data_IF_808264343449
#
_entry.id   IF_808264343449
#
_cell.length_a   1.000
_cell.length_b   1.000
_cell.length_c   1.000
_cell.angle_alpha   90.00
_cell.angle_beta   90.00
_cell.angle_gamma   90.00
#
_symmetry.space_group_name_H-M   'P 1'
#
loop_
_entity.id
_entity.type
_entity.pdbx_description
1 polymer ?
#
# COMPACT_ATOMS: atom_id res chain seq x y z
N UNK A 1 32.35 -10.06 28.79
CA UNK A 1 33.00 -9.20 30.49
C UNK A 1 31.78 -7.97 30.84
N UNK A 2 30.85 -8.28 32.11
CA UNK A 2 30.24 -6.41 32.01
C UNK A 2 31.21 -5.66 33.04
N UNK A 3 30.72 -3.98 32.65
CA UNK A 3 31.23 -3.20 33.53
C UNK A 3 31.70 -3.47 35.28
N UNK A 4 30.70 -4.14 35.77
CA UNK A 4 31.39 -4.14 37.46
C UNK A 4 32.16 -5.28 37.66
N UNK A 5 31.84 -6.86 36.77
CA UNK A 5 32.77 -7.23 36.89
C UNK A 5 34.63 -6.81 35.99
N UNK A 6 34.12 -6.07 35.39
CA UNK A 6 35.54 -5.58 35.06
C UNK A 6 36.33 -4.79 35.67
N UNK A 7 35.67 -3.77 36.56
CA UNK A 7 36.30 -2.83 37.38
C UNK A 7 36.33 -3.58 38.86
N UNK A 8 35.63 -4.24 39.31
CA UNK A 8 35.89 -5.00 40.41
C UNK A 8 36.57 -6.28 40.42
N UNK A 9 37.15 -7.26 39.56
CA UNK A 9 37.45 -7.99 39.58
C UNK A 9 38.73 -7.90 38.98
N UNK A 10 39.11 -7.38 37.99
CA UNK A 10 40.54 -6.91 37.00
C UNK A 10 41.11 -5.65 37.05
N UNK A 11 40.46 -5.09 37.94
CA UNK A 11 41.02 -3.64 38.34
C UNK A 11 41.16 -2.88 37.14
N UNK A 12 40.24 -2.86 36.11
CA UNK A 12 40.38 -2.50 34.91
C UNK A 12 39.53 -0.97 35.40
N UNK A 13 40.24 0.37 35.14
CA UNK A 13 39.55 1.64 35.11
C UNK A 13 38.48 1.86 33.73
N UNK A 14 37.68 2.85 34.14
CA UNK A 14 36.29 3.87 33.65
C UNK A 14 37.11 3.61 31.54
N UNK A 15 38.04 4.31 31.92
CA UNK A 15 38.77 4.10 30.44
C UNK A 15 39.01 2.76 29.88
N UNK A 16 40.27 1.98 30.22
CA UNK A 16 40.21 0.81 29.89
C UNK A 16 38.81 0.02 29.40
N UNK A 17 37.90 0.10 30.09
CA UNK A 17 36.55 -0.55 29.93
C UNK A 17 35.93 0.14 28.92
N UNK A 18 35.87 1.70 28.78
CA UNK A 18 35.41 1.75 27.20
C UNK A 18 36.08 1.72 26.10
N UNK A 19 37.93 1.82 26.03
CA UNK A 19 38.70 0.84 24.88
C UNK A 19 37.95 -0.11 24.77
N UNK A 20 37.61 -1.14 25.49
CA UNK A 20 37.43 -2.37 25.14
C UNK A 20 36.08 -2.41 24.44
N UNK A 21 35.09 -1.66 24.96
CA UNK A 21 33.61 -1.14 24.36
C UNK A 21 33.83 -0.79 22.96
N UNK A 22 34.58 -0.08 22.88
CA UNK A 22 34.73 0.93 21.37
C UNK A 22 35.96 -0.34 20.18
N UNK A 23 36.41 -1.25 20.94
CA UNK A 23 36.96 -2.78 20.57
C UNK A 23 35.67 -3.79 19.97
N UNK A 24 34.61 -3.82 20.84
CA UNK A 24 33.54 -4.56 20.35
C UNK A 24 33.85 -6.00 21.56
N UNK A 25 34.45 -5.97 22.49
CA UNK A 25 34.94 -7.34 23.14
C UNK A 25 34.31 -7.54 24.18
N UNK A 26 33.36 -6.19 24.67
CA UNK A 26 32.42 -6.13 26.22
C UNK A 26 31.30 -7.36 25.76
N UNK A 27 30.89 -8.15 26.73
CA UNK A 27 29.61 -8.68 26.99
C UNK A 27 28.50 -7.70 26.43
N UNK A 28 28.71 -6.40 27.27
CA UNK A 28 27.37 -5.28 26.87
C UNK A 28 27.84 -4.42 25.78
N UNK A 29 26.80 -4.64 24.27
CA UNK A 29 27.17 -3.66 23.76
C UNK A 29 28.71 -4.22 22.71
N UNK A 30 29.25 -5.25 22.98
CA UNK A 30 29.91 -6.01 21.91
C UNK A 30 29.34 -6.78 21.24
N UNK A 31 30.54 -6.22 19.84
CA UNK A 31 30.23 -6.98 18.32
C UNK A 31 31.12 -7.82 17.82
N UNK A 32 31.41 -8.95 17.62
CA UNK A 32 31.65 -9.82 16.71
C UNK A 32 32.34 -8.70 15.80
N UNK A 33 31.52 -8.88 14.96
CA UNK A 33 31.47 -7.61 13.56
C UNK A 33 32.09 -6.43 13.35
N UNK A 34 32.25 -5.81 15.06
CA UNK A 34 33.30 -4.73 15.39
C UNK A 34 34.56 -5.21 15.24
N UNK A 35 35.15 -6.54 15.69
CA UNK A 35 36.56 -7.10 16.49
C UNK A 35 36.76 -7.74 15.11
N UNK A 36 36.39 -7.98 13.93
CA UNK A 36 35.96 -8.26 12.94
C UNK A 36 36.73 -7.33 12.13
N UNK A 37 36.39 -5.98 11.96
CA UNK A 37 36.43 -5.00 11.27
C UNK A 37 37.77 -4.16 11.77
N UNK A 38 38.72 -4.52 12.88
CA UNK A 38 39.44 -3.94 13.62
C UNK A 38 40.53 -4.37 12.75
N UNK A 39 40.35 -6.03 13.19
CA UNK A 39 41.38 -6.95 12.89
C UNK A 39 41.58 -7.58 11.20
N UNK A 40 40.64 -6.20 10.66
CA UNK A 40 40.43 -6.31 9.01
C UNK A 40 41.62 -4.98 8.60
N UNK A 41 42.38 -4.71 7.58
CA UNK A 41 42.89 -4.01 6.38
C UNK A 41 41.14 -3.30 5.87
N UNK A 42 40.79 -3.98 5.37
CA UNK A 42 39.64 -4.20 4.62
C UNK A 42 38.74 -3.28 5.47
N UNK A 43 38.08 -1.83 4.83
CA UNK A 43 36.77 -1.28 5.12
C UNK A 43 36.77 -0.16 4.52
N UNK A 44 34.77 -0.45 4.37
CA UNK A 44 34.28 0.69 3.45
C UNK A 44 34.73 1.96 4.01
N UNK A 45 34.88 2.93 2.69
CA UNK A 45 34.96 4.75 3.23
C UNK A 45 33.49 5.17 3.54
N UNK A 46 32.70 4.27 3.19
CA UNK A 46 31.46 5.45 2.29
C UNK A 46 30.19 5.33 3.28
N UNK A 47 30.23 3.76 4.43
CA UNK A 47 29.31 3.87 5.37
C UNK A 47 30.19 3.26 6.61
N UNK A 48 29.90 3.68 7.56
CA UNK A 48 29.52 3.06 8.80
C UNK A 48 28.66 1.84 9.78
N UNK A 49 28.36 0.55 9.38
CA UNK A 49 28.02 -0.09 10.30
C UNK A 49 27.98 -0.67 11.30
N UNK A 50 28.74 -0.23 11.99
CA UNK A 50 29.53 -0.39 13.50
C UNK A 50 30.22 -1.71 13.85
N UNK A 51 30.65 -1.87 12.67
CA UNK A 51 31.29 -3.44 12.52
C UNK A 51 32.03 -4.19 11.28
N UNK A 52 32.23 -4.66 10.85
CA UNK A 52 32.47 -5.34 9.16
C UNK A 52 31.32 -5.48 8.48
N UNK A 53 31.42 -4.74 7.63
CA UNK A 53 30.65 -4.80 6.21
C UNK A 53 30.30 -6.21 5.52
N UNK A 54 29.51 -6.66 5.42
CA UNK A 54 29.55 -7.98 4.51
C UNK A 54 28.85 -7.28 2.83
N UNK A 55 29.33 -7.17 2.14
CA UNK A 55 28.43 -6.35 0.83
C UNK A 55 28.04 -7.89 0.00
N UNK A 56 27.97 -8.93 0.21
CA UNK A 56 27.22 -10.14 -0.65
C UNK A 56 25.80 -10.22 0.37
N UNK A 57 24.90 -10.18 -1.11
CA UNK A 57 23.26 -10.46 -0.49
C UNK A 57 22.47 -11.54 -1.12
N UNK A 58 22.53 -12.59 -0.39
CA UNK A 58 22.03 -13.90 -0.92
C UNK A 58 20.34 -14.33 -1.32
N UNK A 59 20.00 -13.78 -0.38
CA UNK A 59 18.02 -13.91 -0.11
C UNK A 59 17.12 -13.61 -1.15
N UNK A 60 17.21 -11.96 -1.26
CA UNK A 60 16.42 -11.30 -1.38
C UNK A 60 16.76 -11.27 -3.25
N UNK A 61 15.73 -11.10 -4.10
CA UNK A 61 16.05 -10.63 -5.45
C UNK A 61 16.25 -9.20 -5.44
N UNK A 62 17.13 -8.62 -6.65
CA UNK A 62 17.59 -7.51 -6.81
C UNK A 62 16.16 -6.17 -6.41
N UNK A 63 15.73 -6.37 -6.92
CA UNK A 63 14.55 -5.84 -6.89
C UNK A 63 13.87 -5.41 -5.45
N UNK A 64 13.76 -6.14 -4.42
CA UNK A 64 13.29 -5.92 -3.25
C UNK A 64 14.73 -5.37 -2.53
N UNK A 65 15.61 -6.09 -2.71
CA UNK A 65 16.52 -5.49 -1.61
C UNK A 65 17.29 -4.36 -2.08
N UNK A 66 16.80 -4.05 -3.38
CA UNK A 66 17.19 -2.45 -3.13
C UNK A 66 16.52 -1.38 -2.70
N UNK A 67 15.50 -1.61 -1.84
CA UNK A 67 14.73 -0.86 -1.34
C UNK A 67 15.64 -0.40 -0.08
N UNK A 68 15.75 -1.68 0.55
CA UNK A 68 17.23 -1.55 1.69
C UNK A 68 18.44 -1.11 1.36
N UNK A 69 19.08 -1.11 0.09
CA UNK A 69 20.28 -1.30 -0.44
C UNK A 69 20.14 0.50 0.23
N UNK A 70 19.30 1.40 -0.55
CA UNK A 70 18.96 2.90 -0.38
C UNK A 70 18.56 3.26 0.70
N UNK A 71 17.54 2.31 1.47
CA UNK A 71 17.53 3.36 2.94
C UNK A 71 18.50 3.29 4.06
N UNK A 72 19.54 1.78 3.87
CA UNK A 72 20.16 2.02 4.94
C UNK A 72 21.84 1.58 4.68
N UNK A 73 21.96 0.88 3.17
CA UNK A 73 23.15 0.40 3.06
C UNK A 73 24.15 1.76 1.63
N UNK A 74 23.29 2.84 1.68
CA UNK A 74 23.85 3.82 0.74
C UNK A 74 24.12 3.24 -0.72
N UNK A 75 23.74 2.18 -1.16
CA UNK A 75 24.08 1.24 -2.52
C UNK A 75 24.55 0.19 -2.59
N UNK A 76 25.72 0.27 -0.91
CA UNK A 76 27.05 -0.74 -1.20
C UNK A 76 26.52 -2.01 -1.17
N UNK A 77 25.38 -2.32 -0.82
CA UNK A 77 25.03 -4.04 -0.67
C UNK A 77 24.95 -4.51 -2.46
N UNK A 78 25.38 -5.63 -2.24
CA UNK A 78 25.39 -6.55 -3.68
C UNK A 78 24.63 -7.70 -3.94
N UNK A 79 23.40 -7.66 -4.29
CA UNK A 79 22.47 -8.58 -4.78
C UNK A 79 23.20 -9.75 -5.59
N UNK A 80 22.88 -11.02 -5.27
CA UNK A 80 24.14 -12.16 -5.61
C UNK A 80 22.59 -13.36 -6.39
N UNK A 81 21.46 -13.21 -5.97
CA UNK A 81 20.54 -13.58 -6.46
C UNK A 81 19.91 -13.25 -7.82
N UNK A 82 19.72 -14.23 -8.85
CA UNK A 82 19.33 -13.75 -10.24
C UNK A 82 18.14 -12.67 -9.75
N UNK A 83 17.06 -12.11 -10.59
CA UNK A 83 15.93 -12.03 -10.79
C UNK A 83 15.16 -12.67 -11.74
N UNK A 84 14.20 -14.22 -10.70
CA UNK A 84 13.70 -14.91 -11.86
C UNK A 84 12.39 -14.72 -12.32
N UNK A 85 11.93 -15.27 -13.29
CA UNK A 85 10.59 -15.05 -14.32
C UNK A 85 9.95 -15.36 -13.76
N UNK A 86 9.69 -16.41 -12.00
CA UNK A 86 8.93 -17.59 -12.34
C UNK A 86 7.64 -16.85 -10.79
N UNK A 87 7.60 -15.36 -10.32
CA UNK A 87 6.94 -14.91 -9.23
C UNK A 87 5.60 -14.40 -9.86
N UNK A 88 4.32 -14.78 -9.55
CA UNK A 88 3.05 -14.82 -10.12
C UNK A 88 2.82 -12.77 -9.48
N UNK A 89 3.64 -12.54 -8.73
CA UNK A 89 3.04 -11.39 -7.62
C UNK A 89 4.36 -10.70 -7.93
N UNK A 90 3.59 -9.31 -8.06
CA UNK A 90 4.66 -7.94 -8.05
C UNK A 90 6.02 -7.97 -7.25
N UNK A 91 7.08 -7.38 -7.35
CA UNK A 91 8.49 -7.41 -6.01
C UNK A 91 7.56 -6.95 -5.06
N UNK A 92 7.21 -5.31 -5.38
CA UNK A 92 6.71 -4.57 -4.78
C UNK A 92 5.19 -4.54 -5.11
N UNK A 93 4.00 -4.80 -4.00
CA UNK A 93 2.43 -5.03 -4.17
C UNK A 93 2.20 -4.20 -3.59
N UNK A 94 0.53 -3.50 -3.07
CA UNK A 94 -0.33 -3.33 -2.64
C UNK A 94 -1.56 -3.03 -2.52
N UNK A 95 -2.67 -3.19 -1.60
CA UNK A 95 -3.88 -2.94 -1.52
C UNK A 95 -4.28 -2.30 -1.08
N UNK A 96 -4.55 -1.25 -1.60
CA UNK A 96 -5.74 0.28 -0.71
C UNK A 96 -6.69 -0.54 -0.03
N UNK A 97 -6.31 -0.34 1.28
CA UNK A 97 -7.81 -0.77 2.38
C UNK A 97 -8.03 0.38 2.87
N UNK A 98 -9.37 1.00 3.04
CA UNK A 98 -9.97 1.94 3.74
C UNK A 98 -10.53 1.35 5.10
N UNK A 99 -9.69 0.94 5.79
CA UNK A 99 -10.24 0.58 7.22
C UNK A 99 -9.99 1.87 8.08
N UNK A 100 -10.37 1.62 9.40
CA UNK A 100 -10.16 2.32 10.76
C UNK A 100 -9.49 2.09 11.64
N UNK A 101 -8.18 2.61 11.68
CA UNK A 101 -7.30 2.39 12.79
C UNK A 101 -7.93 2.65 14.17
N UNK A 102 -7.88 1.65 15.36
CA UNK A 102 -8.54 2.00 16.67
C UNK A 102 -7.49 1.65 17.35
N UNK A 103 -7.74 1.64 18.53
CA UNK A 103 -6.82 1.05 19.80
C UNK A 103 -7.34 -0.03 20.68
N UNK A 104 -6.89 -0.60 21.44
CA UNK A 104 -6.87 -1.39 22.24
C UNK A 104 -7.12 -0.71 23.71
N UNK A 105 -7.45 -1.28 24.82
CA UNK A 105 -6.73 -0.77 26.16
C UNK A 105 -5.49 -0.34 26.61
N UNK A 106 -4.89 -1.26 25.66
CA UNK A 106 -3.21 -1.45 26.09
C UNK A 106 -2.82 -0.27 25.22
N UNK A 107 -3.13 0.37 24.30
CA UNK A 107 -3.23 1.74 23.59
C UNK A 107 -2.38 1.76 22.39
N UNK A 108 -2.74 -0.08 22.01
CA UNK A 108 -2.05 -0.86 20.71
C UNK A 108 -2.91 -0.62 19.94
N UNK A 109 -2.52 -0.10 18.47
CA UNK A 109 -3.14 -0.23 17.26
C UNK A 109 -3.81 -1.08 16.78
N UNK A 110 -4.96 -1.43 16.15
CA UNK A 110 -5.24 -2.49 15.33
C UNK A 110 -6.49 -1.60 14.05
N UNK A 111 -6.42 -2.44 12.70
CA UNK A 111 -7.37 -2.21 12.10
C UNK A 111 -8.10 -3.51 11.27
N UNK A 112 -9.08 -3.75 11.62
CA UNK A 112 -10.02 -5.00 11.51
C UNK A 112 -10.22 -5.24 10.20
N UNK A 113 -10.26 -4.01 9.07
CA UNK A 113 -10.96 -4.17 7.71
C UNK A 113 -9.78 -4.74 6.83
N UNK A 114 -8.29 -4.16 7.22
CA UNK A 114 -7.10 -4.49 7.34
C UNK A 114 -6.59 -5.93 7.33
N UNK A 115 -7.36 -6.16 8.64
CA UNK A 115 -6.96 -7.80 9.13
C UNK A 115 -7.69 -8.54 8.23
N UNK A 116 -8.64 -8.02 7.93
CA UNK A 116 -9.83 -9.67 7.20
C UNK A 116 -9.38 -9.33 5.89
N UNK A 117 -8.85 -8.29 5.51
CA UNK A 117 -8.48 -8.53 3.67
C UNK A 117 -7.31 -9.13 3.73
N UNK A 118 -6.50 -8.92 4.80
CA UNK A 118 -4.56 -9.69 4.51
C UNK A 118 -5.44 -11.27 4.59
N UNK A 119 -6.45 -11.60 5.69
CA UNK A 119 -6.80 -12.85 5.60
C UNK A 119 -7.52 -13.72 4.17
N UNK A 120 -8.63 -13.10 3.82
CA UNK A 120 -9.31 -13.41 2.92
C UNK A 120 -8.31 -13.49 1.52
N UNK A 121 -7.74 -12.34 1.03
CA UNK A 121 -6.46 -12.42 -0.12
C UNK A 121 -5.89 -13.52 0.16
N UNK A 122 -4.91 -14.02 1.23
CA UNK A 122 -4.02 -15.31 1.52
C UNK A 122 -4.83 -16.77 1.17
N UNK A 123 -6.53 -16.46 2.01
CA UNK A 123 -6.93 -17.45 2.04
C UNK A 123 -7.71 -17.76 0.30
N UNK A 124 -7.96 -16.69 -0.44
CA UNK A 124 -8.33 -16.48 -2.45
C UNK A 124 -7.17 -16.96 -3.03
N UNK A 125 -5.93 -17.04 -2.47
CA UNK A 125 -4.49 -17.23 -3.38
C UNK A 125 -4.17 -18.07 -2.86
N UNK A 126 -4.11 -18.74 -1.34
CA UNK A 126 -3.33 -19.89 -1.04
C UNK A 126 -3.23 -20.78 -2.08
N UNK A 127 -4.36 -21.65 -3.19
CA UNK A 127 -4.00 -22.80 -4.59
C UNK A 127 -2.76 -22.11 -5.34
N UNK A 128 -3.22 -20.54 -5.46
CA UNK A 128 -2.40 -20.23 -6.70
C UNK A 128 -0.89 -19.92 -5.78
N UNK A 129 -0.39 -19.83 -4.94
CA UNK A 129 0.96 -19.86 -4.30
C UNK A 129 1.25 -21.07 -3.99
N UNK A 130 0.89 -22.24 -3.66
CA UNK A 130 1.67 -23.08 -3.75
C UNK A 130 1.79 -23.76 -4.97
N UNK A 131 3.01 -23.81 -5.32
CA UNK A 131 3.46 -24.70 -6.22
C UNK A 131 3.18 -25.98 -6.10
N UNK A 132 2.25 -27.39 -6.78
CA UNK A 132 2.21 -28.30 -6.71
C UNK A 132 3.45 -29.48 -6.91
N UNK A 133 4.21 -28.67 -7.54
CA UNK A 133 5.76 -29.60 -8.13
C UNK A 133 6.66 -29.83 -6.49
N UNK A 134 6.38 -28.89 -5.66
CA UNK A 134 7.09 -28.58 -4.00
C UNK A 134 5.83 -29.15 -3.11
N UNK A 135 6.55 -29.88 -2.09
CA UNK A 135 5.90 -30.31 -1.03
C UNK A 135 6.04 -29.25 0.04
N UNK A 136 5.77 -27.97 -0.52
CA UNK A 136 5.36 -26.29 0.60
C UNK A 136 3.97 -26.49 0.83
N UNK A 137 4.25 -25.75 2.07
CA UNK A 137 2.55 -25.05 2.81
C UNK A 137 2.90 -24.00 2.97
N UNK A 138 1.77 -23.07 2.81
CA UNK A 138 1.33 -21.90 2.83
C UNK A 138 2.28 -21.06 3.97
N UNK A 139 2.54 -21.63 5.07
CA UNK A 139 2.97 -21.30 6.16
C UNK A 139 4.72 -21.06 5.79
N UNK A 140 5.23 -21.49 5.03
CA UNK A 140 6.88 -21.27 4.35
C UNK A 140 6.66 -20.50 3.08
N UNK A 141 5.43 -20.31 2.55
CA UNK A 141 5.39 -19.29 1.46
C UNK A 141 5.20 -18.18 1.85
N UNK A 142 4.42 -17.50 2.99
CA UNK A 142 3.93 -16.71 3.37
C UNK A 142 4.30 -15.78 4.84
N UNK A 143 4.62 -15.22 5.10
CA UNK A 143 4.55 -14.42 6.44
C UNK A 143 4.12 -13.47 6.35
N UNK A 144 3.36 -12.50 7.75
CA UNK A 144 2.15 -11.38 7.63
C UNK A 144 3.01 -10.80 8.55
N UNK A 145 3.67 -9.62 8.96
CA UNK A 145 4.33 -8.47 9.41
C UNK A 145 3.40 -7.51 9.35
N UNK A 146 3.57 -7.02 11.04
CA UNK A 146 3.13 -5.89 10.95
C UNK A 146 3.51 -4.70 12.41
N UNK A 147 3.04 -3.71 12.74
CA UNK A 147 4.24 -2.71 13.76
C UNK A 147 3.40 -2.90 15.35
N UNK A 148 1.56 -3.30 15.12
CA UNK A 148 1.30 -3.64 16.38
C UNK A 148 0.99 -5.32 16.83
N UNK A 149 1.12 -5.22 17.48
CA UNK A 149 0.97 -6.65 18.92
C UNK A 149 -0.98 -6.86 18.83
N UNK A 150 -1.67 -5.60 18.53
CA UNK A 150 -2.76 -6.05 18.53
C UNK A 150 -3.57 -6.52 17.03
N UNK A 151 -2.81 -5.56 16.27
CA UNK A 151 -3.21 -6.51 14.71
C UNK A 151 -2.66 -7.92 14.52
N UNK A 152 -1.55 -7.98 15.08
CA UNK A 152 -1.27 -9.34 14.89
C UNK A 152 -1.84 -10.19 15.29
N UNK A 153 -2.31 -9.98 16.89
CA UNK A 153 -3.39 -10.89 17.23
C UNK A 153 -4.83 -10.80 16.69
N UNK A 154 -5.39 -10.06 16.31
CA UNK A 154 -6.27 -9.68 15.61
C UNK A 154 -6.37 -10.76 13.52
N UNK A 155 -5.17 -10.50 13.30
CA UNK A 155 -5.12 -11.31 12.40
C UNK A 155 -4.85 -12.63 12.30
N UNK A 156 -3.90 -13.13 13.34
CA UNK A 156 -4.43 -14.69 13.67
C UNK A 156 -5.45 -15.02 14.31
N UNK A 157 -6.42 -14.39 15.03
CA UNK A 157 -7.90 -14.78 15.37
C UNK A 157 -8.50 -15.00 13.97
N UNK A 158 -8.24 -14.33 13.28
CA UNK A 158 -9.08 -14.17 11.52
C UNK A 158 -8.63 -15.58 10.76
N UNK A 159 -7.10 -15.77 10.93
CA UNK A 159 -6.47 -16.82 9.93
C UNK A 159 -7.25 -18.29 10.42
N UNK A 160 -6.82 -18.28 11.91
CA UNK A 160 -7.33 -19.74 12.92
C UNK A 160 -9.15 -19.60 12.44
N UNK A 161 -9.85 -18.75 12.67
CA UNK A 161 -11.07 -18.61 12.37
C UNK A 161 -11.86 -19.59 10.86
N UNK A 162 -10.79 -18.60 9.67
CA UNK A 162 -11.04 -19.50 8.78
C UNK A 162 -10.94 -20.93 7.98
N UNK A 163 -10.69 -21.77 9.32
CA UNK A 163 -10.29 -23.02 9.32
C UNK A 163 -9.95 -24.17 8.33
N UNK A 164 -9.12 -23.13 7.33
CA UNK A 164 -8.40 -24.09 6.45
C UNK A 164 -7.09 -24.66 6.05
N UNK A 165 -6.32 -24.20 7.28
CA UNK A 165 -5.17 -24.38 7.54
C UNK A 165 -4.14 -23.12 6.87
N UNK A 166 -4.75 -21.98 7.64
CA UNK A 166 -4.01 -20.47 7.34
C UNK A 166 -3.42 -20.06 8.80
N UNK A 167 -3.75 -20.91 10.43
CA UNK A 167 -3.71 -20.91 11.52
C UNK A 167 -1.79 -21.21 11.95
N UNK A 168 -1.07 -21.80 10.90
CA UNK A 168 0.09 -21.94 10.76
C UNK A 168 0.63 -20.72 10.46
N UNK A 169 0.33 -19.95 9.76
CA UNK A 169 1.40 -18.85 8.93
C UNK A 169 1.72 -17.94 10.03
N UNK A 170 3.11 -17.93 10.08
CA UNK A 170 3.71 -16.68 10.85
C UNK A 170 3.47 -15.43 10.45
N UNK A 171 2.53 -14.79 11.82
CA UNK A 171 1.96 -13.32 11.96
C UNK A 171 2.98 -12.76 12.95
N UNK A 172 3.56 -11.57 13.13
CA UNK A 172 4.27 -11.15 13.98
C UNK A 172 4.65 -9.63 13.48
N UNK A 173 4.99 -9.18 14.65
CA UNK A 173 5.92 -7.75 15.01
C UNK A 173 7.32 -8.15 14.11
N UNK A 174 7.94 -7.14 13.97
CA UNK A 174 9.06 -6.85 12.93
C UNK A 174 10.63 -8.00 14.09
N UNK A 175 10.21 -8.01 15.06
CA UNK A 175 10.89 -8.71 15.84
C UNK A 175 10.92 -10.17 15.92
N UNK A 176 9.73 -10.51 16.09
CA UNK A 176 8.92 -12.14 15.52
C UNK A 176 9.66 -12.67 14.37
N UNK A 177 9.85 -12.00 13.47
CA UNK A 177 10.53 -12.69 12.25
C UNK A 177 12.09 -12.39 12.48
N UNK A 178 12.50 -12.20 13.38
CA UNK A 178 13.80 -12.66 13.40
C UNK A 178 14.74 -13.98 12.99
N UNK A 179 15.04 -13.90 12.00
CA UNK A 179 15.57 -15.30 11.28
C UNK A 179 14.80 -15.86 10.40
N UNK A 180 13.45 -15.80 10.48
CA UNK A 180 12.46 -16.55 9.39
C UNK A 180 12.03 -15.49 8.29
N UNK A 181 12.93 -15.67 7.47
CA UNK A 181 12.52 -15.27 5.97
C UNK A 181 11.42 -16.03 5.17
N UNK A 182 10.66 -15.69 4.07
CA UNK A 182 9.43 -16.00 3.26
C UNK A 182 9.42 -15.68 2.11
N UNK A 183 9.29 -16.36 0.65
CA UNK A 183 9.10 -16.26 -0.65
C UNK A 183 8.50 -14.64 -0.28
N UNK A 184 6.69 -14.63 0.26
CA UNK A 184 6.12 -13.82 0.27
C UNK A 184 5.67 -13.05 1.87
N UNK A 185 6.23 -11.68 1.75
CA UNK A 185 6.22 -11.05 3.16
C UNK A 185 4.80 -10.33 2.48
N UNK A 186 3.39 -10.32 3.78
CA UNK A 186 3.19 -8.73 3.59
C UNK A 186 3.07 -8.32 5.05
N UNK A 187 3.08 -6.68 4.24
CA UNK A 187 3.22 -5.57 5.45
C UNK A 187 1.88 -5.39 5.98
N UNK A 188 1.28 -5.11 6.71
CA UNK A 188 -0.25 -4.48 7.71
C UNK A 188 -0.08 -3.34 8.18
N UNK A 189 -0.01 -2.08 7.62
CA UNK A 189 0.40 -0.92 8.40
C UNK A 189 -0.25 -0.38 9.37
N UNK A 190 -1.39 -0.84 9.51
CA UNK A 190 -2.53 -0.63 10.40
C UNK A 190 -3.07 1.18 10.56
N UNK A 191 -2.20 1.83 9.91
CA UNK A 191 -3.11 3.64 10.19
C UNK A 191 -4.12 3.52 8.92
N UNK A 192 -4.54 4.75 9.44
CA UNK A 192 -5.74 5.09 8.51
C UNK A 192 -5.21 6.88 7.95
N UNK A 193 -5.84 7.30 7.29
CA UNK A 193 -5.55 8.91 6.60
C UNK A 193 -5.83 9.98 7.73
N UNK A 194 -6.47 9.78 8.52
CA UNK A 194 -6.67 10.44 9.87
C UNK A 194 -5.68 10.79 10.87
N UNK A 195 -4.98 9.52 10.88
CA UNK A 195 -3.77 9.38 12.06
C UNK A 195 -2.89 11.08 11.74
N UNK A 196 -2.54 11.56 13.14
CA UNK A 196 -1.49 12.67 12.94
C UNK A 196 -0.61 12.22 13.69
N UNK A 197 0.64 13.04 13.13
CA UNK A 197 1.76 12.88 13.72
C UNK A 197 2.87 11.63 12.76
N UNK A 198 4.45 11.12 13.34
CA UNK A 198 4.39 10.19 12.50
C UNK A 198 4.04 9.09 12.85
N UNK A 199 4.79 8.29 11.83
CA UNK A 199 3.97 6.27 11.78
C UNK A 199 4.87 6.08 12.40
N UNK A 200 4.90 4.88 13.29
CA UNK A 200 5.43 4.04 13.60
C UNK A 200 7.06 3.49 13.07
N UNK A 201 6.29 3.21 11.89
CA UNK A 201 7.28 2.45 10.81
C UNK A 201 8.19 3.73 10.17
N UNK A 202 8.28 4.53 10.62
CA UNK A 202 8.93 5.53 9.87
C UNK A 202 9.67 6.69 10.95
N UNK A 203 9.54 6.08 12.26
CA UNK A 203 10.34 6.07 13.40
C UNK A 203 11.89 6.14 13.19
N UNK A 204 12.25 4.88 12.99
CA UNK A 204 13.68 4.13 12.37
C UNK A 204 13.64 3.60 11.39
N UNK A 205 14.11 3.62 10.48
CA UNK A 205 14.56 2.89 9.16
C UNK A 205 14.77 1.31 9.75
N UNK A 206 15.28 0.90 10.73
CA UNK A 206 15.00 -0.23 11.16
C UNK A 206 13.92 -1.29 11.06
N UNK A 207 12.42 -0.74 10.93
CA UNK A 207 11.48 -1.28 10.60
C UNK A 207 11.18 -2.11 9.32
N UNK A 208 10.91 -1.35 8.26
CA UNK A 208 10.70 -1.22 7.58
C UNK A 208 11.83 -2.16 6.52
N UNK A 209 12.98 -1.69 6.85
CA UNK A 209 14.54 -2.44 6.41
C UNK A 209 14.70 -3.94 7.02
N UNK A 210 13.98 -4.10 8.17
CA UNK A 210 13.70 -5.52 8.34
C UNK A 210 12.89 -6.07 7.66
N UNK A 211 11.54 -5.64 7.80
CA UNK A 211 10.19 -6.22 7.09
C UNK A 211 10.37 -6.54 5.87
N UNK A 212 11.23 -5.71 5.13
CA UNK A 212 11.43 -5.67 3.56
C UNK A 212 12.67 -7.07 3.23
N UNK A 213 13.78 -6.85 3.93
CA UNK A 213 14.64 -8.20 3.79
C UNK A 213 14.09 -9.75 4.37
N UNK A 214 12.64 -9.36 4.88
CA UNK A 214 12.24 -10.99 5.18
C UNK A 214 12.14 -11.71 3.26
N UNK A 215 11.73 -11.06 2.68
CA UNK A 215 10.85 -11.22 1.70
C UNK A 215 12.21 -11.85 0.66
N UNK A 216 12.06 -12.66 0.05
CA UNK A 216 12.66 -13.24 -0.95
C UNK A 216 12.52 -12.73 -2.05
N UNK A 217 11.01 -13.07 -2.70
CA UNK A 217 10.55 -12.53 -3.74
C UNK A 217 9.71 -11.45 -4.25
N UNK A 218 8.89 -11.26 -2.67
CA UNK A 218 7.51 -10.49 -3.24
C UNK A 218 7.33 -9.71 -1.77
N UNK A 219 6.82 -8.28 -1.58
CA UNK A 219 6.94 -7.76 -0.19
C UNK A 219 5.31 -6.94 -0.52
N UNK A 220 4.28 -7.43 0.16
CA UNK A 220 3.29 -6.60 -0.47
C UNK A 220 2.47 -5.89 0.77
N UNK A 221 1.70 -4.36 0.70
CA UNK A 221 1.11 -3.66 2.16
C UNK A 221 0.15 -3.50 1.25
N UNK A 222 -0.36 -3.88 2.60
CA UNK A 222 -2.04 -3.72 3.18
C UNK A 222 -2.12 -2.73 3.92
N UNK A 223 -3.09 -1.67 3.41
CA UNK A 223 -3.07 -0.91 4.34
C UNK A 223 -4.08 0.92 3.18
N UNK A 224 -4.18 1.92 4.18
CA UNK A 224 -3.87 2.99 3.55
C UNK A 224 -3.70 3.68 3.14
N UNK A 225 -3.17 3.37 1.59
CA UNK A 225 -2.34 3.84 0.77
C UNK A 225 -2.00 5.81 0.45
N UNK A 226 -3.43 6.69 1.33
CA UNK A 226 -3.40 7.90 1.39
C UNK A 226 -1.99 8.35 2.64
N UNK A 227 -1.43 6.96 3.15
CA UNK A 227 -0.24 7.52 4.25
C UNK A 227 1.10 7.07 3.95
N UNK A 228 1.58 6.37 2.54
CA UNK A 228 2.30 6.24 1.57
C UNK A 228 2.78 7.24 0.87
N UNK A 229 3.60 8.47 1.12
CA UNK A 229 3.49 9.14 0.25
C UNK A 229 5.00 9.47 -0.82
N UNK A 230 4.99 9.03 -2.11
CA UNK A 230 5.99 9.33 -2.69
C UNK A 230 7.37 10.28 -3.32
N UNK A 231 6.41 11.81 -2.51
CA UNK A 231 7.31 12.78 -2.39
C UNK A 231 7.94 12.94 -1.38
N UNK A 232 7.82 11.95 -0.46
CA UNK A 232 8.76 12.07 1.05
C UNK A 232 9.41 10.71 1.13
N UNK A 233 10.49 10.95 0.55
CA UNK A 233 11.46 9.96 0.53
C UNK A 233 12.61 9.79 1.69
N UNK A 234 12.69 11.11 2.38
CA UNK A 234 13.20 10.89 3.46
C UNK A 234 12.59 10.05 4.77
N UNK A 235 11.12 9.57 4.27
CA UNK A 235 10.77 8.95 5.31
C UNK A 235 10.71 7.55 4.48
N UNK A 236 11.10 6.13 5.59
CA UNK A 236 11.36 5.04 5.03
C UNK A 236 10.03 4.31 3.82
N UNK A 237 8.61 5.13 4.67
CA UNK A 237 7.22 4.34 3.92
C UNK A 237 7.46 5.49 2.72
N UNK A 238 7.86 6.80 2.72
CA UNK A 238 7.84 7.19 1.26
C UNK A 238 8.75 6.84 0.57
N UNK A 239 9.91 6.26 0.90
CA UNK A 239 10.87 5.53 0.16
C UNK A 239 10.00 4.53 -0.43
N UNK A 240 9.55 3.86 0.72
CA UNK A 240 8.90 2.61 -0.28
C UNK A 240 7.45 3.07 -1.03
N UNK A 241 7.02 3.73 -0.95
CA UNK A 241 5.62 4.53 -2.36
C UNK A 241 6.33 4.62 -2.99
N UNK A 242 7.42 5.01 -3.68
CA UNK A 242 8.10 5.04 -4.59
C UNK A 242 7.92 3.80 -5.48
N UNK A 243 8.78 2.37 -4.70
CA UNK A 243 8.29 0.98 -5.20
C UNK A 243 7.27 0.87 -5.57
N UNK A 244 6.12 0.80 -4.45
CA UNK A 244 4.96 0.69 -4.41
C UNK A 244 4.12 1.12 -5.97
N UNK A 245 4.33 2.48 -5.91
CA UNK A 245 3.82 3.35 -7.28
C UNK A 245 4.37 2.94 -8.24
N UNK A 246 5.50 2.95 -8.70
CA UNK A 246 6.29 2.62 -9.66
C UNK A 246 5.31 1.94 -10.89
N UNK A 247 4.65 1.00 -10.61
CA UNK A 247 3.71 0.60 -12.05
C UNK A 247 2.65 -0.01 -11.16
N UNK A 248 1.65 0.53 -12.01
CA UNK A 248 0.22 0.20 -11.93
C UNK A 248 -0.12 -1.08 -11.44
N UNK A 249 0.66 -1.91 -12.08
CA UNK A 249 0.44 -3.57 -11.77
C UNK A 249 0.87 -4.06 -10.21
N UNK A 250 1.22 -3.04 -9.84
CA UNK A 250 1.56 -3.34 -8.24
C UNK A 250 0.11 -3.48 -7.30
N UNK A 251 -0.97 -2.87 -8.31
CA UNK A 251 -1.79 -2.87 -7.20
C UNK A 251 -2.81 -4.18 -7.42
N UNK A 252 -2.67 -4.71 -6.18
CA UNK A 252 -3.15 -5.93 -6.31
C UNK A 252 -4.95 -5.76 -6.36
N UNK A 253 -4.86 -6.67 -7.82
CA UNK A 253 -6.54 -6.42 -8.48
C UNK A 253 -7.45 -7.16 -7.38
N UNK A 254 -7.32 -8.46 -6.39
CA UNK A 254 -8.11 -9.39 -5.90
C UNK A 254 -8.89 -8.70 -4.97
N UNK A 255 -8.42 -7.89 -4.36
CA UNK A 255 -8.97 -7.36 -3.09
C UNK A 255 -10.51 -7.46 -3.19
N UNK A 256 -11.16 -7.80 -1.88
CA UNK A 256 -12.73 -7.27 -1.93
C UNK A 256 -13.17 -5.85 -1.07
N UNK A 257 -13.53 -4.93 -1.72
CA UNK A 257 -14.12 -3.86 -0.95
C UNK A 257 -15.19 -4.12 0.72
N UNK A 258 -14.66 -3.50 1.26
CA UNK A 258 -15.36 -3.33 2.50
C UNK A 258 -16.30 -2.26 2.61
N UNK A 259 -17.31 -2.66 3.09
CA UNK A 259 -18.19 -1.44 3.70
C UNK A 259 -17.62 -0.37 4.25
N UNK A 260 -17.60 1.11 3.60
CA UNK A 260 -17.18 2.20 4.35
C UNK A 260 -18.23 2.18 5.79
N UNK A 261 -19.54 2.33 5.07
CA UNK A 261 -20.36 2.43 6.91
C UNK A 261 -21.38 1.20 6.77
N UNK A 262 -21.48 1.01 7.93
CA UNK A 262 -22.13 -0.51 8.56
C UNK A 262 -23.84 -0.24 8.53
N UNK A 263 -24.11 -1.31 8.33
CA UNK A 263 -25.66 -1.47 7.86
C UNK A 263 -26.68 -0.52 8.87
N UNK A 264 -26.57 -0.39 9.79
CA UNK A 264 -27.08 0.12 10.96
C UNK A 264 -27.23 1.51 10.91
N UNK A 265 -26.07 2.16 10.63
CA UNK A 265 -25.90 3.92 9.81
C UNK A 265 -26.03 4.26 8.70
N UNK A 266 -27.19 3.19 7.90
CA UNK A 266 -27.55 3.43 6.64
C UNK A 266 -29.16 3.99 6.75
N UNK A 267 -29.48 4.90 5.92
CA UNK A 267 -31.18 5.58 6.03
C UNK A 267 -31.81 3.94 5.58
N UNK A 268 -32.89 3.99 5.49
CA UNK A 268 -33.67 2.96 5.19
C UNK A 268 -33.81 2.72 3.41
N UNK A 269 -33.76 4.03 2.76
CA UNK A 269 -33.61 4.01 1.24
C UNK A 269 -32.98 3.96 0.85
N UNK A 270 -31.72 3.64 1.21
CA UNK A 270 -30.19 3.76 0.56
C UNK A 270 -29.37 2.28 0.45
N UNK A 271 -29.56 1.42 -0.78
CA UNK A 271 -29.13 0.31 -1.16
C UNK A 271 -27.76 0.48 -1.34
N UNK A 272 -26.98 -0.66 -0.97
CA UNK A 272 -25.83 -0.86 -0.92
C UNK A 272 -25.70 -2.49 -2.50
N UNK A 273 -25.30 -2.16 -3.09
CA UNK A 273 -25.01 -3.08 -3.95
C UNK A 273 -23.42 -3.35 -4.78
N UNK A 274 -22.72 -4.75 -4.65
CA UNK A 274 -21.60 -5.02 -5.23
C UNK A 274 -21.70 -5.32 -6.22
N UNK A 275 -20.71 -4.88 -7.14
CA UNK A 275 -20.87 -4.82 -8.31
C UNK A 275 -19.74 -5.28 -8.98
N UNK A 276 -18.84 -6.00 -9.93
CA UNK A 276 -17.85 -6.54 -10.41
C UNK A 276 -18.02 -6.54 -11.92
N UNK A 277 -16.71 -6.58 -12.39
CA UNK A 277 -16.57 -6.43 -13.99
C UNK A 277 -16.81 -5.46 -14.41
N UNK A 278 -16.14 -5.25 -15.99
CA UNK A 278 -16.18 -4.21 -16.93
C UNK A 278 -17.36 -3.90 -17.35
N UNK A 279 -18.26 -4.41 -17.63
CA UNK A 279 -19.57 -4.29 -18.12
C UNK A 279 -20.55 -3.46 -17.02
N UNK A 280 -20.60 -4.25 -15.63
CA UNK A 280 -21.33 -3.49 -14.87
C UNK A 280 -20.84 -2.21 -14.55
N UNK A 281 -19.68 -1.63 -14.48
CA UNK A 281 -19.22 -0.28 -13.99
C UNK A 281 -19.34 0.17 -15.30
N UNK A 282 -19.54 0.23 -16.62
CA UNK A 282 -19.76 0.77 -17.73
C UNK A 282 -21.42 1.12 -17.60
N UNK A 283 -22.18 0.61 -17.38
CA UNK A 283 -23.57 0.48 -17.06
C UNK A 283 -23.57 1.82 -15.80
N UNK A 284 -22.92 1.55 -14.63
CA UNK A 284 -23.18 2.48 -14.18
C UNK A 284 -22.73 4.14 -14.17
N UNK A 285 -21.50 4.07 -14.78
CA UNK A 285 -21.11 5.18 -15.57
C UNK A 285 -22.08 6.02 -16.13
N UNK A 286 -23.17 5.23 -17.60
CA UNK A 286 -23.71 6.27 -18.47
C UNK A 286 -25.03 6.02 -17.48
N UNK A 287 -25.44 5.52 -16.18
CA UNK A 287 -26.08 5.30 -15.26
C UNK A 287 -26.55 7.02 -14.90
N UNK A 288 -25.14 6.93 -14.22
CA UNK A 288 -24.82 8.21 -13.30
C UNK A 288 -24.25 9.62 -14.31
N UNK A 289 -24.06 9.69 -15.51
CA UNK A 289 -24.25 10.63 -16.82
C UNK A 289 -25.57 10.91 -16.51
N UNK A 290 -26.69 9.48 -16.99
CA UNK A 290 -27.77 10.17 -17.50
C UNK A 290 -28.86 10.11 -16.41
N UNK A 291 -28.46 10.07 -14.94
CA UNK A 291 -29.66 10.12 -14.05
C UNK A 291 -29.08 11.72 -13.27
N UNK A 292 -27.73 12.10 -13.25
CA UNK A 292 -27.64 13.18 -12.50
C UNK A 292 -28.06 14.43 -12.93
N UNK A 293 -28.41 15.33 -11.73
CA UNK A 293 -28.92 16.73 -12.07
C UNK A 293 -28.42 17.85 -11.93
N UNK A 294 -27.05 17.87 -11.05
CA UNK A 294 -26.79 19.18 -10.49
C UNK A 294 -25.23 18.76 -10.37
N UNK A 295 -24.26 17.12 -9.75
CA UNK A 295 -23.01 17.47 -10.27
C UNK A 295 -22.51 16.18 -10.05
N UNK A 296 -21.23 15.31 -11.00
CA UNK A 296 -21.01 14.17 -11.28
C UNK A 296 -19.69 14.80 -10.51
N UNK A 297 -19.14 13.45 -9.86
CA UNK A 297 -17.65 13.77 -9.26
C UNK A 297 -17.15 12.26 -9.61
N UNK A 298 -15.94 12.11 -10.31
CA UNK A 298 -15.16 11.11 -11.05
C UNK A 298 -13.74 11.29 -10.30
N UNK A 299 -13.35 10.29 -9.26
CA UNK A 299 -11.98 10.20 -8.79
C UNK A 299 -11.39 9.08 -9.57
N UNK A 300 -10.42 8.94 -10.41
CA UNK A 300 -9.11 8.29 -10.83
C UNK A 300 -8.09 8.43 -10.79
N UNK A 301 -7.30 7.81 -9.70
CA UNK A 301 -5.82 8.38 -9.94
C UNK A 301 -4.81 8.26 -10.71
N UNK A 302 -5.20 7.07 -12.17
CA UNK A 302 -4.66 7.15 -13.04
C UNK A 302 -5.44 8.12 -14.16
N UNK A 303 -4.81 8.03 -15.18
CA UNK A 303 -6.04 8.59 -16.37
C UNK A 303 -5.32 8.08 -17.62
N UNK A 304 -6.07 7.93 -18.78
CA UNK A 304 -5.17 7.37 -20.17
C UNK A 304 -6.54 7.82 -21.18
N UNK A 305 -6.22 8.54 -22.33
CA UNK A 305 -6.86 8.80 -23.43
C UNK A 305 -7.62 7.82 -24.15
N UNK A 306 -7.16 6.56 -23.98
CA UNK A 306 -7.45 5.32 -24.30
C UNK A 306 -8.75 4.91 -24.01
N UNK A 307 -8.65 4.93 -22.65
CA UNK A 307 -9.63 4.60 -21.73
C UNK A 307 -11.39 5.42 -21.64
N UNK A 308 -10.63 6.90 -21.60
CA UNK A 308 -11.38 8.38 -21.80
C UNK A 308 -12.23 7.68 -23.26
N UNK A 309 -11.89 7.67 -24.28
CA UNK A 309 -12.15 7.37 -25.77
C UNK A 309 -12.52 6.43 -26.13
N UNK A 310 -12.81 5.14 -24.86
CA UNK A 310 -13.61 3.94 -25.46
C UNK A 310 -14.66 3.45 -24.86
N UNK A 311 -14.76 4.01 -23.43
CA UNK A 311 -15.87 4.96 -22.88
C UNK A 311 -16.86 5.80 -23.15
N UNK A 312 -16.45 6.71 -23.67
CA UNK A 312 -17.02 7.52 -24.70
C UNK A 312 -17.07 8.91 -23.68
N UNK A 313 -16.35 9.02 -22.48
CA UNK A 313 -16.70 9.95 -21.81
C UNK A 313 -16.52 11.32 -22.14
N UNK A 314 -15.73 11.54 -23.10
CA UNK A 314 -15.77 13.09 -23.90
C UNK A 314 -17.55 13.35 -24.30
N UNK A 315 -18.47 12.85 -24.56
CA UNK A 315 -19.56 12.63 -25.23
C UNK A 315 -20.47 12.99 -23.95
N UNK A 316 -19.79 11.76 -22.96
CA UNK A 316 -21.20 11.63 -21.95
C UNK A 316 -21.11 13.31 -20.96
N UNK A 317 -19.70 13.90 -20.96
CA UNK A 317 -19.70 15.59 -20.34
C UNK A 317 -19.80 16.05 -21.09
N UNK A 318 -20.16 16.44 -22.38
CA UNK A 318 -20.51 17.46 -23.18
C UNK A 318 -22.63 16.74 -23.41
N UNK A 319 -22.63 16.19 -23.36
CA UNK A 319 -24.36 15.82 -22.82
C UNK A 319 -24.98 16.42 -21.51
N UNK A 320 -24.05 16.10 -20.41
CA UNK A 320 -23.97 16.36 -19.25
C UNK A 320 -24.28 18.17 -19.19
N UNK A 321 -23.07 18.49 -19.66
CA UNK A 321 -22.91 20.08 -19.53
C UNK A 321 -23.68 20.80 -20.19
N UNK A 322 -24.51 20.08 -21.45
CA UNK A 322 -25.67 20.46 -22.02
C UNK A 322 -26.62 20.65 -21.33
N UNK A 323 -26.90 19.75 -20.29
CA UNK A 323 -28.01 19.61 -19.23
C UNK A 323 -27.90 20.87 -17.93
N UNK A 324 -26.74 21.22 -18.30
CA UNK A 324 -26.45 22.46 -17.24
C UNK A 324 -25.67 21.42 -15.86
N UNK A 325 -25.10 20.16 -15.94
CA UNK A 325 -24.47 19.33 -15.17
C UNK A 325 -23.58 19.61 -14.90
N UNK A 326 -22.73 19.91 -13.56
CA UNK A 326 -21.41 20.24 -13.61
C UNK A 326 -20.08 18.94 -13.71
N UNK A 327 -19.50 18.71 -14.11
CA UNK A 327 -18.32 17.50 -14.15
C UNK A 327 -17.18 17.87 -13.51
N UNK A 328 -16.93 17.55 -12.14
CA UNK A 328 -15.43 17.53 -11.70
C UNK A 328 -14.62 16.04 -11.63
N UNK A 329 -13.61 16.37 -12.08
CA UNK A 329 -12.53 14.78 -12.19
C UNK A 329 -11.51 15.06 -11.42
N UNK A 330 -10.96 14.85 -10.83
CA UNK A 330 -9.73 14.27 -9.98
C UNK A 330 -8.68 12.98 -10.48
N UNK A 331 -7.52 13.78 -10.63
CA UNK A 331 -6.29 12.57 -11.15
C UNK A 331 -4.96 13.38 -9.92
N UNK A 332 -4.30 11.61 -10.14
CA UNK A 332 -3.47 12.07 -8.99
C UNK A 332 -2.01 12.57 -9.67
N UNK A 333 -1.32 13.52 -9.02
CA UNK A 333 -0.51 14.19 -9.49
C UNK A 333 1.10 13.24 -9.90
N UNK A 334 1.19 12.32 -9.19
CA UNK A 334 2.23 11.33 -9.15
C UNK A 334 2.33 10.39 -10.28
N UNK A 335 0.87 10.10 -9.96
CA UNK A 335 0.64 8.46 -10.44
C UNK A 335 0.75 8.30 -12.26
N UNK A 336 0.55 9.35 -12.61
CA UNK A 336 0.02 9.73 -13.73
C UNK A 336 1.86 10.30 -14.87
N UNK A 337 2.76 10.35 -13.60
CA UNK A 337 3.95 10.85 -14.33
C UNK A 337 5.12 9.63 -14.44
N UNK A 338 6.04 9.87 -15.84
CA UNK A 338 6.99 8.90 -16.05
C UNK A 338 7.99 8.33 -15.45
N UNK A 339 9.27 7.63 -15.33
CA UNK A 339 10.15 7.78 -14.51
C UNK A 339 11.30 8.99 -14.35
N UNK A 340 11.04 9.92 -15.52
CA UNK A 340 11.67 11.43 -15.29
C UNK A 340 10.82 12.32 -14.93
N UNK A 341 9.71 11.95 -13.94
CA UNK A 341 8.67 13.29 -13.28
C UNK A 341 7.83 13.68 -14.03
N UNK A 342 8.16 13.38 -15.75
CA UNK A 342 6.78 14.21 -16.39
C UNK A 342 5.58 13.36 -16.76
N UNK A 343 4.76 14.33 -17.10
CA UNK A 343 3.70 13.93 -17.38
C UNK A 343 3.39 12.55 -18.35
N UNK A 344 2.61 11.51 -18.27
CA UNK A 344 2.97 10.58 -19.49
C UNK A 344 2.07 11.11 -20.39
N UNK A 345 2.71 10.92 -22.39
CA UNK A 345 1.59 11.27 -22.96
C UNK A 345 0.20 10.97 -23.10
N UNK A 346 -0.29 9.96 -22.74
CA UNK A 346 -1.63 9.05 -22.69
C UNK A 346 -2.69 9.57 -21.58
N UNK A 347 -1.68 10.45 -20.39
CA UNK A 347 -2.38 10.90 -19.13
C UNK A 347 -2.41 12.49 -19.75
N UNK A 348 -1.52 13.29 -20.65
CA UNK A 348 -1.55 14.41 -21.07
C UNK A 348 -2.53 14.76 -21.71
N UNK A 349 -2.79 13.49 -22.81
CA UNK A 349 -4.08 13.95 -23.76
C UNK A 349 -5.66 13.06 -23.32
N UNK A 350 -5.69 12.03 -22.55
CA UNK A 350 -6.85 12.29 -21.82
C UNK A 350 -7.46 13.53 -21.26
N UNK A 351 -6.62 13.96 -19.98
CA UNK A 351 -6.52 15.27 -19.35
C UNK A 351 -7.14 16.67 -20.45
N UNK A 352 -6.48 16.61 -21.40
CA UNK A 352 -6.99 17.05 -22.54
C UNK A 352 -8.53 17.10 -23.31
N UNK A 353 -8.69 16.15 -23.65
CA UNK A 353 -9.90 15.32 -23.72
C UNK A 353 -11.08 15.83 -22.86
N UNK A 354 -11.12 15.71 -21.44
CA UNK A 354 -12.05 15.46 -20.62
C UNK A 354 -12.19 17.41 -20.14
N UNK A 355 -11.55 18.53 -20.50
CA UNK A 355 -11.27 19.51 -20.20
C UNK A 355 -11.76 20.33 -21.57
N UNK A 356 -11.53 20.17 -23.11
CA UNK A 356 -12.43 20.50 -24.09
C UNK A 356 -13.72 19.66 -24.02
N UNK A 357 -14.26 18.54 -23.48
CA UNK A 357 -15.58 18.33 -23.66
C UNK A 357 -16.68 18.77 -22.00
N UNK A 358 -15.58 19.55 -21.07
CA UNK A 358 -16.42 20.67 -20.22
C UNK A 358 -16.09 20.52 -19.10
N UNK A 359 -15.15 18.87 -18.41
CA UNK A 359 -15.28 18.78 -17.59
C UNK A 359 -13.70 19.85 -16.68
N UNK A 360 -14.14 19.98 -15.36
CA UNK A 360 -13.16 20.58 -14.38
C UNK A 360 -11.87 18.95 -13.79
N UNK A 361 -11.29 19.37 -14.38
CA UNK A 361 -10.03 18.27 -14.29
C UNK A 361 -9.16 18.87 -13.35
N UNK A 362 -9.02 18.33 -11.57
CA UNK A 362 -8.27 18.75 -10.79
C UNK A 362 -7.45 17.59 -10.69
N UNK A 363 -6.16 18.63 -10.48
CA UNK A 363 -4.86 17.40 -9.66
C UNK A 363 -4.70 17.72 -8.72
N UNK A 364 -4.73 16.01 -7.87
CA UNK A 364 -4.69 16.11 -6.53
C UNK A 364 -3.82 15.57 -6.33
N UNK A 365 -3.08 15.57 -4.44
CA UNK A 365 -1.66 14.92 -4.58
C UNK A 365 -2.45 13.40 -3.83
N UNK A 366 -1.42 12.69 -3.87
CA UNK A 366 -1.32 11.24 -3.09
C UNK A 366 -3.01 10.34 -2.70
N UNK A 367 -3.78 10.63 -3.77
CA UNK A 367 -4.86 9.68 -3.23
C UNK A 367 -5.09 8.56 -4.33
N UNK A 368 -5.59 7.35 -3.89
CA UNK A 368 -5.79 5.93 -4.33
C UNK A 368 -7.27 5.84 -4.26
N UNK A 369 -8.29 7.01 -4.16
CA UNK A 369 -9.45 6.85 -4.16
C UNK A 369 -10.07 6.33 -5.76
N UNK A 370 -10.86 5.56 -5.61
CA UNK A 370 -11.40 5.00 -7.14
C UNK A 370 -13.14 5.27 -7.12
N UNK A 371 -13.57 6.50 -6.70
CA UNK A 371 -15.07 7.12 -6.41
C UNK A 371 -15.84 7.77 -7.52
N UNK A 372 -16.58 7.37 -7.75
CA UNK A 372 -17.62 7.80 -8.63
C UNK A 372 -18.70 8.62 -7.36
N UNK A 373 -19.19 9.78 -8.00
CA UNK A 373 -20.99 10.58 -7.15
C UNK A 373 -21.96 10.63 -8.14
N UNK A 374 -22.51 10.90 -8.35
CA UNK A 374 -23.98 11.44 -8.77
C UNK A 374 -24.75 11.50 -7.63
N UNK A 375 -24.93 13.76 -7.89
CA UNK A 375 -25.18 14.29 -6.53
C UNK A 375 -25.23 14.11 -5.33
N UNK A 376 -26.30 13.84 -4.64
CA UNK A 376 -25.98 12.67 -3.44
C UNK A 376 -27.09 11.95 -3.23
N UNK A 377 -27.08 11.17 -4.48
CA UNK A 377 -28.29 9.69 -4.41
C UNK A 377 -27.14 8.59 -4.89
N UNK A 378 -26.03 8.81 -5.02
CA UNK A 378 -25.06 7.87 -5.55
C UNK A 378 -23.46 8.01 -5.14
N UNK A 379 -22.92 7.19 -4.43
CA UNK A 379 -21.53 6.78 -4.29
C UNK A 379 -20.99 5.71 -4.59
N UNK A 380 -20.01 5.32 -5.77
CA UNK A 380 -19.32 4.45 -5.74
C UNK A 380 -17.92 4.08 -5.36
N UNK A 381 -17.72 3.49 -4.73
CA UNK A 381 -16.09 3.36 -4.25
C UNK A 381 -15.35 1.65 -4.81
N UNK A 382 -14.20 1.59 -4.37
CA UNK A 382 -13.72 0.44 -5.29
C UNK A 382 -12.68 -0.18 -5.83
N UNK A 383 -12.05 -1.07 -6.50
CA UNK A 383 -10.73 -0.94 -7.53
C UNK A 383 -11.05 -0.73 -8.75
N UNK A 384 -12.62 -0.23 -9.17
CA UNK A 384 -12.51 -0.12 -11.02
C UNK A 384 -11.88 1.86 -11.72
N UNK A 385 -10.75 1.78 -11.83
CA UNK A 385 -10.46 3.13 -12.13
C UNK A 385 -11.26 3.58 -13.49
N UNK A 386 -11.70 4.58 -13.06
CA UNK A 386 -12.81 5.43 -13.92
C UNK A 386 -12.52 5.72 -15.07
N UNK A 387 -11.27 6.43 -15.31
CA UNK A 387 -10.38 7.01 -16.27
C UNK A 387 -9.12 6.45 -16.91
N UNK A 388 -8.95 5.21 -16.70
CA UNK A 388 -7.76 4.28 -17.27
C UNK A 388 -8.17 2.95 -17.03
N UNK A 389 -8.97 2.05 -16.71
CA UNK A 389 -9.17 1.03 -16.56
C UNK A 389 -8.97 0.46 -17.83
N UNK A 390 -8.19 -0.85 -17.93
CA UNK A 390 -8.18 -1.69 -19.26
C UNK A 390 -9.53 -2.43 -20.31
N UNK A 391 -9.16 -1.60 -21.43
CA UNK A 391 -10.44 -2.04 -22.11
C UNK A 391 -10.51 -3.72 -23.15
N UNK A 392 -8.98 -4.35 -23.42
CA UNK A 392 -8.63 -5.19 -24.22
C UNK A 392 -9.18 -6.87 -23.51
N UNK A 393 -10.41 -7.21 -24.33
CA UNK A 393 -10.67 -8.49 -23.76
C UNK A 393 -9.97 -9.52 -23.56
N UNK A 394 -9.07 -9.32 -24.36
CA UNK A 394 -7.30 -10.51 -23.42
C UNK A 394 -6.75 -9.91 -22.38
N UNK A 395 -7.61 -9.36 -21.69
CA UNK A 395 -6.59 -8.47 -20.05
C UNK A 395 -6.93 -9.52 -19.29
N UNK A 396 -6.14 -10.02 -18.24
CA UNK A 396 -6.22 -10.76 -17.23
C UNK A 396 -7.28 -10.36 -16.06
N UNK A 397 -7.15 -8.73 -15.85
CA UNK A 397 -7.04 -8.00 -14.79
C UNK A 397 -8.93 -7.24 -15.34
N UNK A 398 -9.54 -7.67 -16.16
CA UNK A 398 -10.81 -7.57 -16.06
C UNK A 398 -12.30 -7.69 -15.13
N UNK A 399 -11.74 -8.93 -14.96
CA UNK A 399 -12.53 -9.64 -13.75
C UNK A 399 -12.31 -9.57 -12.75
N UNK A 400 -11.51 -9.02 -12.59
CA UNK A 400 -11.24 -8.50 -10.78
C UNK A 400 -11.85 -7.32 -10.16
N UNK A 401 -12.19 -6.39 -11.20
CA UNK A 401 -12.33 -4.65 -10.85
C UNK A 401 -13.75 -5.45 -9.83
N UNK A 402 -13.77 -4.41 -8.73
CA UNK A 402 -14.99 -5.09 -7.43
C UNK A 402 -15.60 -3.62 -7.12
N UNK A 403 -16.73 -2.95 -6.88
CA UNK A 403 -16.95 -1.40 -6.01
C UNK A 403 -17.97 -1.97 -5.18
N UNK A 404 -17.88 -1.33 -4.61
CA UNK A 404 -19.66 -0.88 -3.66
C UNK A 404 -20.38 0.46 -4.38
N UNK A 405 -21.88 0.20 -4.38
CA UNK A 405 -22.63 1.23 -4.82
C UNK A 405 -23.29 1.75 -3.47
N UNK A 406 -23.09 2.31 -3.49
CA UNK A 406 -24.53 3.16 -2.01
C UNK A 406 -25.31 4.00 -2.90
N UNK A 407 -26.64 3.92 -2.95
CA UNK A 407 -27.93 4.42 -3.40
C UNK A 407 -28.95 4.40 -3.32
N UNK A 408 -29.82 5.47 -3.79
CA UNK A 408 -31.19 5.36 -3.72
C UNK A 408 -31.38 5.02 -4.95
N UNK A 409 -32.19 4.04 -5.24
CA UNK A 409 -32.72 3.32 -6.57
C UNK A 409 -33.85 4.36 -7.41
N UNK A 410 -34.29 5.20 -6.71
CA UNK A 410 -35.29 6.66 -6.65
C UNK A 410 -34.84 7.85 -7.57
N UNK A 411 -33.53 8.07 -7.58
CA UNK A 411 -32.37 8.88 -7.58
C UNK A 411 -32.87 10.28 -6.99
N UNK A 412 -33.51 9.79 -5.24
CA UNK A 412 -33.68 11.11 -4.41
C UNK A 412 -32.64 11.19 -3.72
N UNK A 413 -32.26 12.39 -2.99
CA UNK A 413 -31.42 12.80 -2.37
C UNK A 413 -31.43 11.76 -0.93
N UNK A 414 -30.56 11.34 -0.05
CA UNK A 414 -30.33 10.99 1.38
C UNK A 414 -29.17 11.46 1.87
N UNK A 415 -29.48 11.56 3.21
CA UNK A 415 -28.53 12.23 3.95
C UNK A 415 -27.19 11.40 4.43
N UNK A 416 -27.31 10.22 4.25
CA UNK A 416 -26.25 9.41 4.07
C UNK A 416 -25.28 9.13 2.81
N UNK A 417 -25.32 9.52 1.78
CA UNK A 417 -25.00 9.69 0.93
C UNK A 417 -24.65 11.09 0.89
N UNK A 418 -25.37 11.98 0.89
CA UNK A 418 -24.56 13.35 1.07
C UNK A 418 -24.00 13.82 2.02
N UNK A 419 -23.50 12.88 3.23
CA UNK A 419 -22.33 13.16 4.13
C UNK A 419 -21.18 12.43 3.53
N UNK A 420 -21.36 11.16 2.82
CA UNK A 420 -20.18 10.40 2.37
C UNK A 420 -19.47 11.01 1.12
N UNK A 421 -20.54 11.81 0.05
CA UNK A 421 -20.24 12.68 -1.08
C UNK A 421 -19.31 13.93 -0.53
N UNK A 422 -19.72 14.60 0.37
CA UNK A 422 -18.99 15.50 0.87
C UNK A 422 -17.96 15.44 2.21
N UNK A 423 -17.36 14.39 2.63
CA UNK A 423 -16.43 13.66 3.17
C UNK A 423 -15.40 13.61 2.30
N UNK A 424 -15.71 12.94 1.37
CA UNK A 424 -14.91 12.38 -0.31
C UNK A 424 -14.29 13.90 -1.00
N UNK A 425 -15.26 14.95 -1.43
CA UNK A 425 -15.01 15.77 -1.52
C UNK A 425 -14.18 16.90 -0.90
N UNK A 426 -14.92 17.06 0.31
CA UNK A 426 -13.37 17.78 1.01
C UNK A 426 -11.86 17.02 1.62
N UNK A 427 -11.61 15.80 1.55
CA UNK A 427 -10.59 15.28 1.23
C UNK A 427 -9.76 15.43 0.13
N UNK A 428 -10.78 15.36 -1.23
CA UNK A 428 -10.23 15.18 -2.54
C UNK A 428 -9.92 16.87 -2.86
N UNK A 429 -10.69 18.51 -2.79
CA UNK A 429 -10.37 19.31 -2.61
C UNK A 429 -9.19 19.70 -2.07
N UNK A 430 -8.95 19.47 -0.30
CA UNK A 430 -7.55 19.29 0.30
C UNK A 430 -6.24 18.85 -0.10
N UNK A 431 -6.70 18.07 -1.22
CA UNK A 431 -5.25 17.51 -2.03
C UNK A 431 -4.75 18.41 -3.00
N UNK A 432 -6.14 18.97 -3.84
CA UNK A 432 -5.88 19.52 -4.85
C UNK A 432 -4.93 21.30 -4.55
N UNK A 433 -3.63 20.77 -4.79
CA UNK A 433 -2.66 21.68 -4.38
C UNK A 433 -2.92 22.76 -3.47
N UNK A 434 -2.11 21.70 -2.35
CA UNK A 434 -1.08 22.73 -1.40
C UNK A 434 0.25 22.97 -1.56
N UNK A 435 0.28 23.53 -2.84
CA UNK A 435 1.47 23.73 -3.90
C UNK A 435 1.44 25.06 -4.01
N UNK A 436 2.13 25.68 -2.61
CA UNK A 436 3.13 26.82 -2.50
C UNK A 436 4.77 26.44 -3.24
#
# INVERSE_FOLDING_TARGET
MDKENAVNTLSFDDYAYQQLKQAGITTYGGSVMRVAQKSSPYKLENIDVGGMFLSEHWRCVPEIIDYCNKLVYHGELQPQRKSGESCHLPRFGFAHVQGMSQRDNSASRYNEQEAQTVADWISKNKTRLINKSDEQCIEDIIAVVTPFREQKTIIKKILKGKNNGLDKITVGTVHALQGAERDVVIFSSVYDRNHTGSYFFDQDVMMLNVAVSRAKESFLVFGDMHIFDPNNTNDPSGLLATYLFEDSGNELVDIEPHKIIKNEQLDSEVSVERIAELKRHRKLLRYCFKSAQKHIIIASPFITDYAVQSDKIPELIRDAKNRGIKVTCYVDAFLNKDSKSQLKSSAKKGIVLLKEAGASVNVAQNFHNKTMCADHFLISEGSFNWLSAQRSKADKYQRYERSLVYWNKNNSHTETIEKLVTAFKRDMDKRVKASC
#
